data_IF_138295887515
#
_entry.id   IF_138295887515
#
_cell.length_a   1.000
_cell.length_b   1.000
_cell.length_c   1.000
_cell.angle_alpha   90.00
_cell.angle_beta   90.00
_cell.angle_gamma   90.00
#
_symmetry.space_group_name_H-M   'P 1'
#
loop_
_entity.id
_entity.type
_entity.pdbx_description
1 polymer ?
#
# COMPACT_ATOMS: atom_id res chain seq x y z
N UNK A 1 6.93 7.49 4.91
CA UNK A 1 6.48 6.62 5.02
C UNK A 1 5.78 5.70 3.96
N UNK A 2 5.84 4.30 4.45
CA UNK A 2 5.99 3.08 3.60
C UNK A 2 4.44 2.31 4.12
N UNK A 3 3.06 2.61 3.40
CA UNK A 3 1.98 2.22 3.75
C UNK A 3 1.52 0.08 3.05
N UNK A 4 1.43 -0.40 3.79
CA UNK A 4 0.60 -1.74 2.78
C UNK A 4 -0.88 -1.79 3.56
N UNK A 5 -1.67 -2.06 2.02
CA UNK A 5 -3.05 -1.39 1.26
C UNK A 5 -3.66 -2.73 1.52
N UNK A 6 -4.39 -4.01 2.10
CA UNK A 6 -4.40 -4.99 1.84
C UNK A 6 -5.88 -5.35 0.82
N UNK A 7 -6.16 -5.80 -0.11
CA UNK A 7 -7.62 -5.63 -0.68
C UNK A 7 -6.89 -4.21 -1.78
N UNK A 8 -6.04 -3.78 -1.50
CA UNK A 8 -5.55 -2.71 -2.27
C UNK A 8 -5.43 -2.11 -3.96
N UNK A 9 -6.37 -3.27 -4.68
CA UNK A 9 -6.65 -3.15 -5.90
C UNK A 9 -8.26 -2.60 -6.06
N UNK A 10 -8.87 -3.54 -4.82
CA UNK A 10 -10.57 -3.19 -5.06
C UNK A 10 -11.01 -1.80 -5.11
N UNK A 11 -12.71 -1.78 -4.80
CA UNK A 11 -12.90 -0.37 -4.76
C UNK A 11 -12.65 0.87 -3.76
N UNK A 12 -12.49 0.25 -2.17
CA UNK A 12 -12.00 0.94 -1.15
C UNK A 12 -10.83 1.09 -1.51
N UNK A 13 -9.99 -0.10 -1.69
CA UNK A 13 -8.31 0.06 -1.81
C UNK A 13 -8.04 1.14 -2.72
N UNK A 14 -8.21 0.55 -3.83
CA UNK A 14 -7.92 1.83 -4.75
C UNK A 14 -8.44 3.05 -4.70
N UNK A 15 -9.42 3.82 -4.05
CA UNK A 15 -10.04 4.93 -3.76
C UNK A 15 -9.17 5.19 -2.06
N UNK A 16 -8.20 4.57 -1.54
CA UNK A 16 -7.55 4.99 -0.42
C UNK A 16 -6.54 5.59 -1.00
N UNK A 17 -5.80 4.07 -2.04
CA UNK A 17 -4.64 4.63 -2.05
C UNK A 17 -4.14 5.74 -3.04
N UNK A 18 -5.80 6.16 -4.00
CA UNK A 18 -5.34 7.91 -4.71
C UNK A 18 -5.68 8.81 -3.78
N UNK A 19 -6.41 8.94 -2.67
CA UNK A 19 -6.47 9.58 -1.38
C UNK A 19 -5.15 10.05 -1.11
N UNK A 20 -4.77 9.08 -0.64
CA UNK A 20 -3.24 8.92 0.40
C UNK A 20 -2.23 9.62 -0.98
N UNK A 21 -1.98 8.90 -2.14
CA UNK A 21 -1.25 9.95 -3.13
C UNK A 21 -1.36 11.49 -3.40
N UNK A 22 -2.38 11.68 -3.19
CA UNK A 22 -3.10 13.17 -3.62
C UNK A 22 -3.25 13.97 -2.58
N UNK A 23 -2.86 13.06 -0.95
CA UNK A 23 -2.82 13.65 0.07
C UNK A 23 -1.15 14.33 0.23
N UNK A 24 -1.15 15.40 1.70
CA UNK A 24 0.19 15.74 1.97
C UNK A 24 1.12 14.36 2.79
N UNK A 25 1.50 14.83 3.70
CA UNK A 25 2.26 14.10 4.84
C UNK A 25 0.96 13.94 6.21
N UNK A 26 1.31 12.77 6.60
CA UNK A 26 0.48 11.97 7.60
C UNK A 26 0.98 11.52 8.51
N UNK A 27 0.23 11.57 10.01
CA UNK A 27 0.42 11.40 10.86
C UNK A 27 -0.06 10.50 11.73
N UNK A 28 1.31 9.30 11.93
CA UNK A 28 0.34 8.20 12.73
C UNK A 28 0.56 8.27 13.75
N UNK A 29 -0.50 7.68 14.52
CA UNK A 29 -0.62 6.94 15.68
C UNK A 29 0.36 8.49 16.98
N UNK A 30 -0.43 9.60 16.58
CA UNK A 30 -0.22 10.98 16.96
C UNK A 30 1.22 11.23 17.40
N UNK A 31 2.06 10.60 16.27
CA UNK A 31 3.46 11.30 15.52
C UNK A 31 3.28 11.99 15.11
N UNK A 32 4.57 13.03 14.73
CA UNK A 32 5.28 13.99 13.27
C UNK A 32 4.66 13.52 12.64
N UNK A 33 3.92 14.23 11.76
CA UNK A 33 3.58 13.63 10.06
C UNK A 33 5.07 13.76 9.14
N UNK A 34 4.42 12.15 8.51
CA UNK A 34 5.72 12.16 7.25
C UNK A 34 5.20 12.04 6.49
N UNK A 35 5.66 12.47 5.12
CA UNK A 35 5.73 11.72 3.76
C UNK A 35 5.26 10.64 3.18
N UNK A 36 4.33 10.09 2.57
CA UNK A 36 4.06 8.66 1.95
C UNK A 36 5.43 8.43 1.01
N UNK A 37 6.23 8.28 0.72
CA UNK A 37 7.20 7.35 0.09
C UNK A 37 6.52 6.12 -1.12
N UNK A 38 6.12 5.54 -0.09
CA UNK A 38 5.37 4.45 -0.85
C UNK A 38 4.53 3.93 -0.48
N UNK A 39 2.98 3.28 -1.49
CA UNK A 39 2.39 2.55 -1.04
C UNK A 39 2.52 1.35 -1.60
N UNK A 40 2.44 -0.16 -0.92
CA UNK A 40 2.40 -1.37 -1.38
C UNK A 40 0.45 -1.79 -1.54
N UNK A 41 0.34 -2.12 -2.62
CA UNK A 41 -1.36 -2.93 -2.55
C UNK A 41 -0.76 -4.26 -2.86
N UNK A 42 -1.52 -4.82 -2.09
CA UNK A 42 -1.21 -6.72 -1.85
C UNK A 42 -2.72 -7.21 -2.12
N UNK A 43 -3.27 -7.84 -3.38
CA UNK A 43 -3.71 -8.03 -4.00
C UNK A 43 -4.22 -9.07 -4.76
N UNK A 44 -5.12 -10.01 -5.37
CA UNK A 44 -5.08 -11.34 -5.91
C UNK A 44 -5.34 -10.57 -7.55
N UNK A 45 -5.79 -9.33 -7.68
CA UNK A 45 -5.92 -8.61 -9.34
C UNK A 45 -4.90 -7.66 -9.02
N UNK A 46 -4.59 -7.41 -10.62
CA UNK A 46 -3.81 -5.99 -10.73
C UNK A 46 -4.37 -5.01 -10.57
N UNK A 47 -3.49 -4.06 -9.95
CA UNK A 47 -4.14 -2.50 -10.01
C UNK A 47 -4.47 -1.70 -10.99
N UNK A 48 -5.84 -0.70 -10.67
CA UNK A 48 -6.10 -0.08 -11.99
C UNK A 48 -4.75 1.10 -12.94
N UNK A 49 -4.77 1.27 -13.73
CA UNK A 49 -3.64 1.27 -14.58
C UNK A 49 -2.97 2.72 -14.11
N UNK A 50 -4.08 3.95 -13.30
CA UNK A 50 -3.31 5.19 -12.64
C UNK A 50 -2.47 4.65 -11.40
N UNK A 51 -2.97 4.00 -10.60
CA UNK A 51 -2.14 3.11 -9.77
C UNK A 51 -0.61 2.81 -10.01
N UNK A 52 -0.95 1.23 -10.99
CA UNK A 52 0.22 1.20 -12.05
C UNK A 52 1.34 1.73 -12.10
N UNK A 53 0.95 3.10 -12.42
CA UNK A 53 1.76 4.10 -13.40
C UNK A 53 2.22 5.39 -12.25
N UNK A 54 1.43 5.46 -11.04
CA UNK A 54 2.63 6.03 -10.05
C UNK A 54 4.04 5.08 -9.16
N UNK A 55 5.07 6.15 -9.56
CA UNK A 55 6.26 5.54 -9.34
C UNK A 55 6.45 5.15 -7.79
N UNK A 56 5.73 5.74 -7.09
CA UNK A 56 4.99 5.45 -5.49
C UNK A 56 4.81 4.18 -4.99
N UNK A 57 3.87 3.94 -5.81
CA UNK A 57 2.96 2.16 -6.15
C UNK A 57 3.75 0.82 -6.16
N UNK A 58 3.74 0.24 -5.26
CA UNK A 58 4.32 -1.38 -5.53
C UNK A 58 3.08 -2.23 -5.47
N UNK A 59 3.33 -3.32 -6.29
CA UNK A 59 1.82 -4.35 -6.65
C UNK A 59 2.63 -5.75 -6.07
N UNK A 60 1.73 -6.59 -5.02
CA UNK A 60 2.03 -7.55 -4.80
C UNK A 60 1.31 -8.35 -4.73
N UNK A 61 0.87 -9.24 -6.13
CA UNK A 61 0.05 -10.12 -6.51
C UNK A 61 0.09 -11.31 -5.70
N UNK A 62 -1.39 -11.96 -5.40
CA UNK A 62 -1.34 -13.88 -4.46
C UNK A 62 -2.50 -13.67 -3.29
N UNK A 63 -2.53 -14.64 -2.80
CA UNK A 63 -3.27 -14.30 -1.82
C UNK A 63 -2.84 -14.09 -0.64
N UNK A 64 -3.60 -13.23 0.10
CA UNK A 64 -3.04 -12.66 1.77
C UNK A 64 -2.55 -13.60 2.43
N UNK A 65 -2.54 -14.70 2.34
CA UNK A 65 -2.22 -15.61 3.99
C UNK A 65 -1.28 -16.30 2.98
N UNK A 66 -0.53 -16.56 1.75
CA UNK A 66 0.38 -16.76 1.16
C UNK A 66 1.31 -15.92 1.64
N UNK A 67 1.36 -14.63 1.21
CA UNK A 67 2.07 -13.40 0.94
C UNK A 67 2.18 -12.73 2.51
N UNK A 68 1.60 -13.21 3.75
CA UNK A 68 1.66 -12.64 5.19
C UNK A 68 2.76 -14.22 5.70
N UNK A 69 3.00 -15.10 4.94
CA UNK A 69 4.37 -16.16 5.65
C UNK A 69 5.60 -15.89 5.82
N UNK A 70 6.37 -16.74 6.38
CA UNK A 70 7.60 -15.86 6.52
C UNK A 70 8.26 -16.14 5.53
N UNK A 71 7.83 -16.64 4.29
CA UNK A 71 8.92 -16.83 2.59
C UNK A 71 7.76 -15.34 1.95
N UNK A 72 6.82 -14.89 2.71
CA UNK A 72 6.20 -14.07 1.76
C UNK A 72 6.32 -12.63 1.14
N UNK A 73 5.82 -12.22 0.21
CA UNK A 73 6.32 -11.01 -0.05
C UNK A 73 5.73 -9.18 0.20
N UNK A 74 5.07 -9.72 1.02
CA UNK A 74 5.01 -8.86 2.39
C UNK A 74 5.88 -7.51 2.67
N UNK A 75 5.91 -6.27 2.69
CA UNK A 75 7.42 -5.73 3.07
C UNK A 75 6.81 -5.54 4.58
N UNK A 76 6.48 -6.44 5.25
CA UNK A 76 5.78 -6.37 6.89
C UNK A 76 7.00 -5.76 7.89
N UNK A 77 8.42 -5.77 7.64
CA UNK A 77 9.35 -5.31 8.63
C UNK A 77 9.40 -3.57 8.65
N UNK A 78 9.04 -3.37 6.79
CA UNK A 78 9.68 -2.20 5.95
C UNK A 78 7.68 -1.25 6.38
N UNK A 79 6.63 -1.63 6.57
CA UNK A 79 5.86 -1.16 6.85
C UNK A 79 5.42 -0.43 7.95
N UNK A 80 5.27 1.27 8.00
CA UNK A 80 5.04 2.04 9.33
C UNK A 80 3.67 1.33 9.89
N UNK A 81 3.87 1.49 10.93
CA UNK A 81 2.44 1.11 12.10
C UNK A 81 2.27 2.01 13.26
#
# INVERSE_FOLDING_TARGET
MNILITGGCGFLGARLARTLLAGGPIALAGGAAKSIVRITLADRVPPPADLASDARIQFVQGDLYEQAGNDGALPLADTDA
#
